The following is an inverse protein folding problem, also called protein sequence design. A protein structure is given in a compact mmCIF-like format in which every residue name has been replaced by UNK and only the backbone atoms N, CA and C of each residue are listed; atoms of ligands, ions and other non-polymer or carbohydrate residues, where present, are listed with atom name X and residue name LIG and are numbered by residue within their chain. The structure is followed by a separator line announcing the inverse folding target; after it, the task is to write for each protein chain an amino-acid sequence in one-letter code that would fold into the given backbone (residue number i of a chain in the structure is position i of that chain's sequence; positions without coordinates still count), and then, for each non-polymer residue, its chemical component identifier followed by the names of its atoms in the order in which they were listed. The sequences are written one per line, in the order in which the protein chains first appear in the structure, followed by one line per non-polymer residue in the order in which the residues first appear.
data_IF_032092655530
#
_entry.id   IF_032092655530
#
_cell.length_a   1.000
_cell.length_b   1.000
_cell.length_c   1.000
_cell.angle_alpha   90.00
_cell.angle_beta   90.00
_cell.angle_gamma   90.00
#
_symmetry.space_group_name_H-M   'P 1'
#
loop_
_entity.id
_entity.type
_entity.pdbx_description
1 polymer ?
#
# COMPACT_ATOMS: atom_id res chain seq x y z
N UNK A 1 10.69 2.69 4.99
CA UNK A 1 10.56 1.11 4.99
C UNK A 1 8.69 0.73 5.36
N UNK A 2 8.22 0.33 4.27
CA UNK A 2 6.68 -0.02 4.60
C UNK A 2 6.87 -1.80 5.11
N UNK A 3 5.72 -2.12 5.69
CA UNK A 3 5.63 -3.26 6.48
C UNK A 3 4.02 -3.51 6.51
N UNK A 4 3.94 -4.97 6.64
CA UNK A 4 2.26 -5.45 6.81
C UNK A 4 2.01 -6.74 7.42
N UNK A 5 1.98 -6.98 8.11
CA UNK A 5 1.84 -8.51 8.81
C UNK A 5 0.22 -8.92 8.64
N UNK A 6 -0.70 -9.73 7.34
CA UNK A 6 -1.95 -9.91 7.62
C UNK A 6 -2.37 -11.03 7.67
N UNK A 7 -3.06 -11.63 8.52
CA UNK A 7 -3.40 -12.66 9.15
C UNK A 7 -4.94 -12.63 8.12
N UNK A 8 -5.31 -13.92 7.40
CA UNK A 8 -6.46 -13.73 6.79
C UNK A 8 -7.71 -14.15 7.67
N UNK A 9 -7.41 -14.30 8.35
CA UNK A 9 -9.03 -14.72 9.44
C UNK A 9 -9.89 -15.76 9.42
N UNK A 10 -9.49 -16.69 8.08
CA UNK A 10 -10.19 -18.04 7.52
C UNK A 10 -9.54 -18.45 6.49
N UNK A 11 -10.02 -18.93 5.78
CA UNK A 11 -9.43 -20.15 4.92
C UNK A 11 -9.42 -19.67 3.59
N UNK A 12 -8.02 -18.71 2.81
CA UNK A 12 -8.01 -18.50 1.39
C UNK A 12 -7.27 -18.63 1.10
N UNK A 13 -7.06 -18.74 -0.75
CA UNK A 13 -6.02 -20.15 -1.13
C UNK A 13 -4.60 -19.53 -1.14
N UNK A 14 -3.56 -19.93 -0.35
CA UNK A 14 -2.53 -18.67 -0.62
C UNK A 14 -1.74 -18.79 -1.43
N UNK A 15 -2.18 -19.04 -2.26
CA UNK A 15 -1.88 -18.87 -4.19
C UNK A 15 -2.70 -17.60 -4.69
N UNK A 16 -3.98 -17.79 -4.38
CA UNK A 16 -4.51 -15.99 -4.47
C UNK A 16 -4.00 -14.75 -3.67
N UNK A 17 -3.88 -15.61 -2.47
CA UNK A 17 -3.83 -14.28 -1.67
C UNK A 17 -2.17 -13.41 -1.69
N UNK A 18 -1.18 -14.50 -2.34
CA UNK A 18 -0.10 -14.19 -2.87
C UNK A 18 0.10 -13.45 -3.87
N UNK A 19 -0.90 -13.73 -4.93
CA UNK A 19 -0.95 -12.84 -6.29
C UNK A 19 -1.49 -11.84 -5.81
N UNK A 20 -2.50 -11.62 -5.53
CA UNK A 20 -3.49 -10.12 -4.97
C UNK A 20 -1.99 -9.35 -3.90
N UNK A 21 -1.84 -9.61 -2.99
CA UNK A 21 -0.69 -9.07 -2.49
C UNK A 21 0.51 -8.88 -3.57
N UNK A 22 1.29 -9.07 -4.31
CA UNK A 22 2.71 -9.03 -5.42
C UNK A 22 2.14 -7.96 -6.15
N UNK A 23 0.65 -8.10 -6.54
CA UNK A 23 0.21 -6.51 -7.76
C UNK A 23 -0.53 -5.67 -6.50
N UNK A 24 -1.53 -5.73 -6.03
CA UNK A 24 -1.80 -4.48 -5.17
C UNK A 24 -0.67 -3.82 -4.40
N UNK A 25 0.34 -4.77 -3.19
CA UNK A 25 0.91 -3.64 -2.88
C UNK A 25 1.83 -2.61 -3.38
N UNK A 26 2.50 -2.88 -4.75
CA UNK A 26 3.01 -2.05 -5.62
C UNK A 26 2.44 -0.45 -6.08
N UNK A 27 0.84 -1.40 -6.43
CA UNK A 27 -0.03 -0.18 -7.16
C UNK A 27 -0.13 1.11 -6.12
N UNK A 28 -0.55 0.15 -4.63
CA UNK A 28 -0.87 1.13 -3.73
C UNK A 28 0.13 2.00 -3.42
N UNK A 29 1.32 1.80 -3.09
CA UNK A 29 2.56 2.67 -2.24
C UNK A 29 2.93 3.52 -3.72
N UNK A 30 2.49 3.12 -4.92
CA UNK A 30 2.60 4.22 -6.04
C UNK A 30 1.46 5.14 -5.80
N UNK A 31 0.61 5.11 -6.07
CA UNK A 31 -0.99 5.97 -5.54
C UNK A 31 -0.83 6.39 -4.33
N UNK A 32 -0.17 6.25 -3.94
CA UNK A 32 -0.27 6.58 -2.25
C UNK A 32 1.04 7.98 -1.87
N UNK A 33 1.57 7.60 -2.72
CA UNK A 33 3.05 8.55 -2.59
C UNK A 33 2.41 9.83 -3.48
N UNK A 34 2.37 9.19 -4.35
CA UNK A 34 1.89 10.45 -5.58
C UNK A 34 0.20 11.22 -4.99
N UNK A 35 -0.52 10.85 -4.48
CA UNK A 35 -1.16 11.59 -3.22
C UNK A 35 -0.81 12.36 -2.47
N UNK A 36 -0.40 12.17 -1.66
CA UNK A 36 0.66 12.96 -0.52
C UNK A 36 1.47 14.14 -1.17
N UNK A 37 2.36 13.60 -2.00
CA UNK A 37 2.73 14.68 -3.10
C UNK A 37 2.04 15.87 -4.00
N UNK A 38 1.03 15.20 -4.17
CA UNK A 38 -0.21 16.60 -5.10
C UNK A 38 -0.54 17.09 -3.79
N UNK A 39 -1.15 16.45 -2.48
CA UNK A 39 -1.64 17.31 -1.63
C UNK A 39 -0.53 18.45 -0.66
N UNK A 40 0.59 17.65 -0.67
CA UNK A 40 1.48 18.39 -0.03
C UNK A 40 2.52 19.71 -0.87
N UNK A 41 1.70 19.78 -2.00
CA UNK A 41 2.80 20.55 -3.07
C UNK A 41 2.32 22.19 -3.03
N UNK A 42 1.16 22.80 -2.00
CA UNK A 42 0.77 23.57 -1.93
C UNK A 42 0.57 24.36 -0.26
N UNK A 43 1.17 23.44 0.43
CA UNK A 43 1.25 23.38 1.77
C UNK A 43 2.75 23.89 2.26
N UNK A 44 2.68 24.19 3.48
CA UNK A 44 4.47 24.59 4.01
C UNK A 44 4.61 22.66 4.84
N UNK A 45 5.96 22.79 4.45
CA UNK A 45 5.97 21.52 5.23
C UNK A 45 6.52 21.77 6.48
N UNK A 46 5.38 20.84 7.10
CA UNK A 46 5.18 20.19 8.39
C UNK A 46 6.65 18.87 8.85
N UNK A 47 7.08 19.75 9.81
CA UNK A 47 8.47 18.46 9.91
C UNK A 47 8.39 18.35 11.64
#
# INVERSE_FOLDING_TARGET
MYAANIHPGGWAPAAAVRAMAKREYPRFLKRFSAYVQTQTQLNPPLF
#
